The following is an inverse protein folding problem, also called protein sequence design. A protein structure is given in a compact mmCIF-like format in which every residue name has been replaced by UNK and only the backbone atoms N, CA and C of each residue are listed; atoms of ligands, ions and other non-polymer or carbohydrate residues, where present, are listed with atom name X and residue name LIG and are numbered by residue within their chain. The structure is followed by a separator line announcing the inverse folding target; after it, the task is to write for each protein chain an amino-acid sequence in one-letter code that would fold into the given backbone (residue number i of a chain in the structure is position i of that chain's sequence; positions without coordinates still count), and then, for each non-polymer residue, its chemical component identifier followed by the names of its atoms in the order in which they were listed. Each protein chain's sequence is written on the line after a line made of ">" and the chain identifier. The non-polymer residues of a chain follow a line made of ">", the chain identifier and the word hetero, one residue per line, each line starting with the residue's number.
data_IF_070090969866
#
_entry.id   IF_070090969866
#
_cell.length_a   1.000
_cell.length_b   1.000
_cell.length_c   1.000
_cell.angle_alpha   90.00
_cell.angle_beta   90.00
_cell.angle_gamma   90.00
#
_symmetry.space_group_name_H-M   'P 1'
#
loop_
_entity.id
_entity.type
_entity.pdbx_description
1 polymer ?
#
# COMPACT_ATOMS: atom_id res chain seq x y z
N UNK A 1 -22.15 11.94 -58.20
CA UNK A 1 -21.71 12.19 -56.71
C UNK A 1 -20.64 10.85 -56.10
N UNK A 2 -18.88 11.07 -55.73
CA UNK A 2 -18.56 10.48 -55.72
C UNK A 2 -18.25 10.62 -54.34
N UNK A 3 -18.48 9.48 -53.33
CA UNK A 3 -18.08 9.31 -51.83
C UNK A 3 -16.65 9.37 -51.55
N UNK A 4 -16.74 10.33 -50.93
CA UNK A 4 -14.99 10.44 -50.36
C UNK A 4 -15.18 9.60 -49.61
N UNK A 5 -14.28 8.46 -48.88
CA UNK A 5 -14.34 8.01 -47.96
C UNK A 5 -13.55 8.45 -47.12
N UNK A 6 -13.85 8.28 -46.47
CA UNK A 6 -12.94 8.90 -44.95
C UNK A 6 -11.63 7.96 -44.43
N UNK A 7 -10.81 8.78 -44.26
CA UNK A 7 -9.60 7.84 -43.77
C UNK A 7 -9.61 7.09 -42.51
N UNK A 8 -9.99 5.42 -42.08
CA UNK A 8 -9.49 5.16 -41.08
C UNK A 8 -7.96 5.28 -40.17
N UNK A 9 -8.34 6.12 -39.25
CA UNK A 9 -7.47 6.41 -38.40
C UNK A 9 -6.77 4.98 -37.28
N UNK A 10 -5.61 5.34 -37.84
CA UNK A 10 -4.50 3.94 -37.42
C UNK A 10 -4.80 4.14 -36.16
N UNK A 11 -5.68 3.41 -35.45
CA UNK A 11 -5.49 2.86 -33.85
C UNK A 11 -4.17 2.80 -33.44
N UNK A 12 -3.58 3.39 -32.43
CA UNK A 12 -2.46 3.71 -32.11
C UNK A 12 -2.22 3.25 -30.68
N UNK A 13 -1.09 2.13 -31.27
CA UNK A 13 -1.31 1.28 -29.84
C UNK A 13 -0.62 1.97 -28.75
N UNK A 14 -1.54 2.06 -27.53
CA UNK A 14 -0.87 2.36 -26.23
C UNK A 14 0.00 2.35 -25.89
N UNK A 15 1.16 3.55 -25.73
CA UNK A 15 2.11 3.44 -25.38
C UNK A 15 2.45 2.66 -23.87
N UNK A 16 3.21 1.98 -23.43
CA UNK A 16 3.40 1.87 -22.15
C UNK A 16 3.78 2.80 -21.60
N UNK A 17 3.89 3.43 -20.76
CA UNK A 17 4.32 4.53 -19.75
C UNK A 17 5.44 4.08 -19.09
N UNK A 18 6.22 4.93 -18.92
CA UNK A 18 7.47 4.96 -17.34
C UNK A 18 8.07 6.03 -16.41
N UNK A 19 8.41 5.67 -15.93
CA UNK A 19 8.47 6.89 -14.35
C UNK A 19 10.00 6.85 -14.34
N UNK A 20 10.10 8.36 -14.43
CA UNK A 20 11.21 8.81 -14.06
C UNK A 20 11.58 9.53 -12.51
N UNK A 21 12.26 9.23 -11.50
CA UNK A 21 12.29 9.81 -10.18
C UNK A 21 13.68 10.90 -10.18
N UNK A 22 12.82 11.46 -9.44
CA UNK A 22 14.33 12.27 -8.80
C UNK A 22 14.85 12.41 -7.96
N UNK A 23 15.60 12.50 -7.73
CA UNK A 23 16.55 12.17 -5.91
C UNK A 23 16.73 13.52 -5.51
N UNK A 24 17.29 14.27 -6.24
CA UNK A 24 17.94 16.00 -5.77
C UNK A 24 16.21 16.90 -6.44
N UNK A 25 15.86 17.83 -6.24
CA UNK A 25 15.22 18.88 -6.88
C UNK A 25 15.64 20.12 -6.29
N UNK A 26 16.38 21.01 -7.33
CA UNK A 26 16.91 21.76 -6.80
C UNK A 26 16.27 23.26 -5.77
N UNK A 27 16.37 24.19 -5.38
CA UNK A 27 15.31 25.16 -4.39
C UNK A 27 15.25 26.24 -5.67
N UNK A 28 13.85 26.50 -6.03
CA UNK A 28 13.12 27.66 -6.82
C UNK A 28 12.81 26.95 -7.80
N UNK A 29 12.72 25.32 -7.92
CA UNK A 29 12.58 24.50 -9.16
C UNK A 29 11.29 24.11 -9.12
N UNK A 30 10.13 25.01 -9.15
CA UNK A 30 8.80 24.58 -9.34
C UNK A 30 8.12 22.95 -10.56
N UNK A 31 7.46 22.66 -9.78
CA UNK A 31 6.91 21.39 -10.72
C UNK A 31 6.22 21.87 -12.27
N UNK A 32 5.68 23.11 -12.46
CA UNK A 32 5.37 23.63 -13.57
C UNK A 32 6.54 23.92 -14.31
N UNK A 33 8.04 24.22 -13.49
CA UNK A 33 9.23 24.66 -14.43
C UNK A 33 9.26 23.53 -14.64
N UNK A 34 9.52 22.33 -14.12
CA UNK A 34 9.94 20.82 -14.40
C UNK A 34 9.52 20.67 -15.40
N UNK A 35 7.93 20.65 -15.70
CA UNK A 35 7.16 20.32 -16.47
C UNK A 35 7.58 21.09 -18.08
N UNK A 36 7.79 22.12 -18.19
CA UNK A 36 8.54 23.09 -18.99
C UNK A 36 9.41 22.48 -19.43
N UNK A 37 10.58 22.38 -18.90
CA UNK A 37 11.93 21.95 -19.13
C UNK A 37 11.72 19.86 -19.86
N UNK A 38 10.91 19.30 -19.46
CA UNK A 38 11.03 18.28 -19.73
C UNK A 38 10.01 18.00 -21.05
N UNK A 39 8.93 18.48 -21.16
CA UNK A 39 8.07 18.31 -22.01
C UNK A 39 8.70 18.37 -23.72
N UNK A 40 10.22 18.89 -23.80
CA UNK A 40 10.97 18.99 -24.89
C UNK A 40 11.23 18.25 -25.02
N UNK A 41 11.35 17.07 -24.14
CA UNK A 41 11.95 14.90 -24.48
C UNK A 41 10.86 14.76 -24.66
N UNK A 42 9.93 14.65 -24.09
CA UNK A 42 8.26 13.61 -24.31
C UNK A 42 7.01 14.32 -23.97
N UNK A 43 6.27 13.67 -24.05
CA UNK A 43 4.63 14.38 -23.27
C UNK A 43 4.58 13.53 -21.98
N UNK A 44 4.70 14.43 -20.69
CA UNK A 44 4.30 13.82 -19.91
C UNK A 44 2.84 13.91 -18.99
N UNK A 45 2.79 12.94 -18.34
CA UNK A 45 1.33 12.86 -18.10
C UNK A 45 1.39 13.37 -16.41
N UNK A 46 1.08 12.41 -15.47
CA UNK A 46 1.33 12.41 -13.88
C UNK A 46 2.70 13.22 -13.82
N UNK A 47 2.67 14.09 -12.84
CA UNK A 47 3.91 14.48 -11.73
C UNK A 47 3.55 14.48 -9.88
N UNK A 48 4.62 14.02 -9.44
CA UNK A 48 4.12 14.18 -7.65
C UNK A 48 5.57 14.58 -7.22
N UNK A 49 5.74 15.75 -6.47
CA UNK A 49 7.05 16.01 -5.82
C UNK A 49 6.61 16.34 -4.35
N UNK A 50 7.20 15.11 -3.46
CA UNK A 50 7.52 15.07 -1.77
C UNK A 50 7.91 16.80 -1.71
N UNK A 51 6.90 17.66 -0.89
CA UNK A 51 6.92 18.43 0.19
C UNK A 51 7.48 18.41 0.69
N UNK A 52 8.99 19.00 1.53
CA UNK A 52 9.27 18.59 2.42
C UNK A 52 8.40 19.51 3.60
N UNK A 53 7.94 18.85 4.50
CA UNK A 53 7.72 18.95 5.72
C UNK A 53 8.33 20.30 6.80
N UNK A 54 8.00 21.13 6.59
CA UNK A 54 9.25 22.00 7.53
C UNK A 54 8.63 21.47 8.91
N UNK A 55 9.77 21.85 9.70
CA UNK A 55 9.70 21.00 10.99
C UNK A 55 9.39 22.16 11.79
N UNK A 56 9.41 23.75 11.20
CA UNK A 56 8.77 24.83 12.07
C UNK A 56 8.41 26.17 11.36
N UNK A 57 7.33 26.65 12.24
CA UNK A 57 6.14 27.28 11.25
C UNK A 57 6.22 28.60 10.55
N UNK A 58 7.40 29.47 11.25
CA UNK A 58 7.84 30.57 11.16
C UNK A 58 8.20 31.09 9.78
N UNK A 59 8.81 30.16 8.54
CA UNK A 59 9.52 30.45 7.53
C UNK A 59 8.06 30.52 6.00
N UNK A 60 8.38 31.27 5.51
CA UNK A 60 7.79 31.62 4.06
C UNK A 60 7.73 29.89 3.81
N UNK A 61 6.94 29.12 3.39
CA UNK A 61 6.52 27.93 2.42
C UNK A 61 7.82 28.39 0.88
N UNK A 62 9.11 27.99 1.73
CA UNK A 62 9.91 27.50 0.57
C UNK A 62 9.61 26.09 -0.55
N UNK A 63 8.85 26.28 -1.98
CA UNK A 63 8.82 25.37 -2.45
C UNK A 63 9.69 24.50 -2.87
N UNK A 64 10.15 23.55 -2.08
CA UNK A 64 11.52 22.81 -1.76
C UNK A 64 10.65 21.49 -1.78
N UNK A 65 11.47 20.60 -2.67
CA UNK A 65 10.93 19.37 -2.32
C UNK A 65 11.72 18.42 -2.40
N UNK A 66 11.76 17.38 -1.61
CA UNK A 66 12.72 16.21 -1.14
C UNK A 66 13.17 15.24 -2.47
N UNK A 67 11.97 15.11 -3.07
CA UNK A 67 12.08 14.09 -3.99
C UNK A 67 11.22 14.44 -5.15
N UNK A 68 10.75 13.09 -6.57
CA UNK A 68 10.20 13.72 -7.27
C UNK A 68 9.74 12.64 -8.21
N UNK A 69 8.33 12.11 -8.59
CA UNK A 69 8.49 11.39 -9.60
C UNK A 69 7.61 11.45 -10.75
N UNK A 70 7.84 11.22 -12.01
CA UNK A 70 7.17 12.25 -12.88
C UNK A 70 7.04 10.63 -14.12
N UNK A 71 6.00 10.92 -14.74
CA UNK A 71 5.42 9.61 -15.29
C UNK A 71 5.62 10.25 -16.80
N UNK A 72 6.03 9.52 -18.30
CA UNK A 72 6.21 9.85 -19.45
C UNK A 72 5.53 8.49 -19.64
N UNK A 73 4.36 9.35 -21.14
CA UNK A 73 3.24 8.44 -21.79
C UNK A 73 4.35 7.59 -22.37
N UNK A 74 5.37 8.01 -22.91
CA UNK A 74 6.25 6.34 -23.54
C UNK A 74 7.43 6.28 -22.17
N UNK A 75 7.91 4.76 -22.57
CA UNK A 75 8.82 4.19 -21.71
C UNK A 75 10.10 5.20 -22.14
N UNK A 76 10.22 5.35 -23.82
CA UNK A 76 11.19 5.37 -24.20
C UNK A 76 11.89 6.69 -24.17
N UNK A 77 10.74 7.72 -24.35
CA UNK A 77 11.40 9.23 -24.14
C UNK A 77 11.66 9.00 -22.13
N UNK A 78 11.00 8.51 -21.60
CA UNK A 78 11.55 8.39 -19.47
C UNK A 78 13.04 7.62 -19.83
N UNK A 79 13.55 6.27 -20.67
CA UNK A 79 14.65 6.31 -20.63
C UNK A 79 16.02 7.01 -21.33
N UNK A 80 15.41 7.71 -22.32
CA UNK A 80 16.40 8.92 -23.14
C UNK A 80 16.38 10.06 -22.03
N UNK A 81 15.87 10.48 -21.14
CA UNK A 81 15.51 11.85 -20.57
C UNK A 81 16.32 11.45 -19.07
N UNK A 82 16.34 9.78 -18.95
CA UNK A 82 17.34 9.20 -17.65
C UNK A 82 18.95 9.16 -18.33
N UNK A 83 18.90 8.68 -19.54
CA UNK A 83 20.72 9.09 -20.41
C UNK A 83 21.16 9.97 -20.47
N UNK A 84 20.06 10.83 -21.06
CA UNK A 84 20.64 12.39 -21.01
C UNK A 84 20.42 13.42 -20.15
N UNK A 85 19.66 12.96 -19.41
CA UNK A 85 19.58 14.84 -18.68
C UNK A 85 20.39 14.70 -16.99
N UNK A 86 20.39 12.89 -16.68
CA UNK A 86 21.37 13.00 -15.63
C UNK A 86 22.63 13.11 -16.07
N UNK A 87 23.27 14.10 -14.38
CA UNK A 87 24.24 15.00 -14.48
C UNK A 87 24.75 15.76 -15.02
N UNK A 88 23.84 16.45 -15.83
CA UNK A 88 23.69 17.77 -16.52
C UNK A 88 23.37 18.88 -15.61
N UNK A 89 23.86 20.33 -16.02
CA UNK A 89 23.03 21.29 -15.54
C UNK A 89 21.71 21.34 -15.76
N UNK A 90 21.25 21.95 -14.93
CA UNK A 90 19.70 22.10 -15.28
C UNK A 90 19.48 23.09 -16.51
N UNK A 91 20.36 24.45 -16.16
CA UNK A 91 20.30 25.26 -16.57
C UNK A 91 19.19 26.74 -16.62
N UNK A 92 18.97 27.14 -18.35
CA UNK A 92 17.71 27.86 -17.89
C UNK A 92 18.27 29.74 -17.46
N UNK A 93 17.97 30.48 -16.85
CA UNK A 93 18.19 31.61 -17.03
C UNK A 93 19.61 31.68 -15.83
N UNK A 94 20.23 32.74 -16.18
CA UNK A 94 21.68 32.53 -15.56
C UNK A 94 21.65 32.93 -13.76
N UNK A 95 20.80 33.67 -13.92
CA UNK A 95 19.98 34.34 -12.36
C UNK A 95 19.38 33.28 -11.98
N UNK A 96 18.89 31.83 -12.27
CA UNK A 96 18.16 31.40 -11.68
C UNK A 96 19.00 30.15 -10.50
N UNK A 97 18.39 30.58 -9.40
CA UNK A 97 19.28 29.87 -8.13
C UNK A 97 19.30 28.13 -8.53
N UNK A 98 18.80 27.57 -9.25
CA UNK A 98 19.05 26.23 -10.25
C UNK A 98 20.07 25.92 -11.44
N UNK A 99 20.53 27.09 -11.77
CA UNK A 99 21.23 26.92 -12.75
C UNK A 99 22.21 26.33 -13.30
N UNK A 100 23.21 25.74 -12.06
CA UNK A 100 24.33 25.35 -11.95
C UNK A 100 24.12 23.57 -10.88
N UNK A 101 22.82 23.84 -10.78
CA UNK A 101 22.78 23.10 -10.21
C UNK A 101 22.34 21.20 -11.40
N UNK A 102 22.53 20.09 -11.13
CA UNK A 102 23.01 19.19 -11.85
C UNK A 102 21.33 18.25 -11.48
N UNK A 103 20.91 18.11 -12.97
CA UNK A 103 19.36 17.16 -12.44
C UNK A 103 20.58 15.21 -12.09
N UNK A 104 19.72 15.11 -11.12
CA UNK A 104 19.90 13.88 -10.77
C UNK A 104 18.30 12.71 -10.81
N UNK A 105 18.47 12.13 -11.71
CA UNK A 105 17.47 11.46 -12.47
C UNK A 105 17.57 9.73 -12.89
N UNK A 106 16.65 9.25 -12.32
CA UNK A 106 16.82 7.61 -12.52
C UNK A 106 15.77 7.01 -13.33
N UNK A 107 15.42 6.25 -14.09
CA UNK A 107 14.50 5.46 -14.79
C UNK A 107 14.43 4.51 -14.28
N UNK A 108 12.68 4.36 -13.21
CA UNK A 108 12.38 2.92 -12.78
C UNK A 108 11.77 2.01 -14.09
N UNK A 109 12.74 0.66 -13.82
CA UNK A 109 11.84 -0.65 -14.91
C UNK A 109 10.59 -1.41 -14.63
N UNK A 110 9.67 -1.74 -14.86
CA UNK A 110 8.61 -2.02 -14.27
C UNK A 110 7.71 -1.12 -13.22
N UNK A 111 7.82 0.21 -12.50
CA UNK A 111 7.20 0.46 -12.26
C UNK A 111 6.24 1.75 -12.53
N UNK A 112 4.75 1.70 -11.76
CA UNK A 112 3.95 2.39 -12.62
C UNK A 112 3.35 2.97 -11.30
N UNK A 113 2.39 4.11 -12.05
CA UNK A 113 2.24 5.59 -10.67
C UNK A 113 1.49 4.48 -9.77
N UNK A 114 0.66 3.50 -9.92
CA UNK A 114 -0.12 2.90 -8.58
C UNK A 114 0.61 2.55 -7.63
N UNK A 115 2.20 2.05 -8.01
CA UNK A 115 2.77 1.39 -7.25
C UNK A 115 3.56 2.60 -6.17
N UNK A 116 3.12 3.75 -6.23
CA UNK A 116 3.62 5.36 -5.22
C UNK A 116 3.14 5.55 -4.31
N UNK A 117 1.35 4.88 -4.68
CA UNK A 117 0.72 4.96 -3.62
C UNK A 117 0.43 3.64 -2.43
N UNK A 118 0.76 2.51 -3.57
CA UNK A 118 0.37 1.17 -3.07
C UNK A 118 1.51 0.92 -1.81
N UNK A 119 2.49 0.93 -1.54
CA UNK A 119 3.39 0.69 -0.37
C UNK A 119 2.67 1.72 0.91
N UNK A 120 2.43 2.97 0.32
CA UNK A 120 2.08 3.68 1.85
C UNK A 120 0.96 3.17 1.78
N UNK A 121 -0.19 3.09 1.24
CA UNK A 121 -1.69 2.54 1.53
C UNK A 121 -1.50 1.08 1.90
N UNK A 122 -0.97 0.14 1.56
CA UNK A 122 -0.83 -0.95 1.88
C UNK A 122 0.07 -1.00 3.68
N UNK A 123 1.10 -0.18 4.10
CA UNK A 123 1.40 -0.28 5.30
C UNK A 123 0.21 0.09 6.53
N UNK A 124 -0.25 1.35 6.04
CA UNK A 124 -1.57 1.60 6.85
C UNK A 124 -2.65 0.58 6.68
N UNK A 125 -3.18 -0.20 6.04
CA UNK A 125 -4.09 -0.55 5.75
C UNK A 125 -3.65 -1.87 6.87
N UNK A 126 -2.55 -2.47 6.80
CA UNK A 126 -2.11 -3.49 7.68
C UNK A 126 -2.00 -2.82 9.14
N UNK A 127 -1.80 -1.71 8.92
CA UNK A 127 -1.77 -1.44 11.04
C UNK A 127 -3.07 -1.29 10.86
N UNK A 128 -3.99 -0.60 10.37
CA UNK A 128 -5.06 -0.42 10.47
C UNK A 128 -5.97 -1.97 10.99
N UNK A 129 -5.56 -2.65 10.02
CA UNK A 129 -6.21 -3.92 10.12
C UNK A 129 -5.74 -4.64 11.80
N UNK A 130 -4.49 -4.80 12.37
CA UNK A 130 -3.77 -4.75 13.48
C UNK A 130 -5.12 -4.18 14.37
N UNK A 131 -4.88 -3.20 14.42
CA UNK A 131 -5.49 -2.01 15.42
C UNK A 131 -6.80 -2.55 15.52
N UNK A 132 -7.73 -2.88 14.54
CA UNK A 132 -9.14 -3.27 14.63
C UNK A 132 -8.86 -4.60 15.15
N UNK A 133 -8.52 -5.66 14.93
CA UNK A 133 -8.15 -6.92 15.73
C UNK A 133 -8.45 -7.05 17.13
N UNK A 134 -7.03 -5.76 17.00
CA UNK A 134 -6.59 -5.49 19.20
C UNK A 134 -8.13 -4.90 19.71
N UNK A 135 -8.62 -4.11 18.90
CA UNK A 135 -10.21 -3.74 19.39
C UNK A 135 -11.33 -4.27 19.46
N UNK A 136 -11.19 -5.17 18.76
CA UNK A 136 -12.34 -6.31 18.62
C UNK A 136 -11.58 -7.40 19.78
N UNK A 137 -10.69 -7.48 20.08
CA UNK A 137 -10.62 -8.64 21.44
C UNK A 137 -10.55 -7.77 22.64
N UNK A 138 -10.52 -6.54 22.74
CA UNK A 138 -10.43 -6.06 24.14
C UNK A 138 -12.04 -6.23 24.46
N UNK A 139 -12.48 -5.47 23.34
CA UNK A 139 -14.15 -5.06 23.13
C UNK A 139 -14.99 -6.82 23.56
N UNK A 140 -14.36 -7.75 22.81
CA UNK A 140 -15.15 -9.16 23.63
C UNK A 140 -15.18 -9.54 24.66
N UNK A 141 -13.98 -9.17 25.22
CA UNK A 141 -13.20 -9.12 26.66
C UNK A 141 -14.32 -8.67 27.49
N UNK A 142 -14.48 -7.03 27.38
CA UNK A 142 -14.95 -6.10 27.95
C UNK A 142 -16.31 -6.85 28.08
N UNK A 143 -16.94 -6.87 26.88
CA UNK A 143 -18.17 -7.31 27.01
C UNK A 143 -18.98 -8.82 27.48
N UNK A 144 -17.73 -9.78 27.64
CA UNK A 144 -17.84 -10.75 28.17
C UNK A 144 -18.04 -10.52 29.80
N UNK A 145 -16.84 -10.03 30.03
CA UNK A 145 -17.20 -9.80 31.75
C UNK A 145 -18.14 -8.69 32.40
N UNK A 146 -18.65 -7.64 31.51
CA UNK A 146 -19.74 -7.33 32.04
C UNK A 146 -21.47 -8.03 31.96
N UNK A 147 -21.36 -9.17 30.81
CA UNK A 147 -22.51 -9.85 31.07
C UNK A 147 -22.34 -10.87 32.30
N UNK A 148 -21.01 -11.18 32.95
CA UNK A 148 -20.71 -12.17 33.93
C UNK A 148 -21.23 -11.59 34.68
N UNK A 149 -20.47 -10.07 35.14
CA UNK A 149 -21.15 -8.87 36.29
C UNK A 149 -22.59 -9.39 36.25
N UNK A 150 -23.18 -8.70 35.46
CA UNK A 150 -25.05 -8.59 35.23
C UNK A 150 -25.47 -9.96 36.09
N UNK A 151 -25.41 -10.79 35.33
CA UNK A 151 -25.56 -12.07 35.19
C UNK A 151 -25.23 -12.50 37.60
N UNK A 152 -24.27 -12.15 37.57
CA UNK A 152 -24.04 -12.40 39.37
C UNK A 152 -24.72 -11.38 40.18
N UNK A 153 -25.00 -10.32 39.69
CA UNK A 153 -25.85 -9.40 40.04
C UNK A 153 -27.31 -9.51 40.58
N UNK A 154 -27.76 -10.23 39.29
CA UNK A 154 -29.31 -10.60 39.59
C UNK A 154 -29.50 -12.20 40.24
N UNK A 155 -28.44 -12.86 40.07
CA UNK A 155 -28.03 -14.03 41.21
C UNK A 155 -28.34 -13.54 42.43
N UNK A 156 -27.38 -12.68 42.75
CA UNK A 156 -27.23 -12.06 44.11
C UNK A 156 -28.95 -11.71 44.35
N UNK A 157 -29.75 -10.58 43.67
CA UNK A 157 -30.78 -10.10 44.16
C UNK A 157 -31.89 -10.87 44.15
N UNK A 158 -32.00 -12.34 43.52
CA UNK A 158 -33.11 -13.24 43.39
C UNK A 158 -32.97 -14.65 44.36
N UNK A 159 -31.25 -14.59 44.78
CA UNK A 159 -31.02 -15.01 46.47
C UNK A 159 -31.28 -14.64 47.77
N UNK A 160 -31.60 -13.21 47.12
CA UNK A 160 -32.04 -12.15 49.04
C UNK A 160 -33.95 -12.55 48.69
N UNK A 161 -34.48 -12.64 47.51
CA UNK A 161 -36.17 -12.62 47.13
C UNK A 161 -36.59 -13.95 47.54
N UNK A 162 -35.60 -15.09 47.81
CA UNK A 162 -36.32 -16.52 48.09
C UNK A 162 -36.77 -17.36 47.08
N UNK A 163 -36.52 -16.84 45.91
CA UNK A 163 -36.63 -17.94 44.68
C UNK A 163 -35.98 -18.92 44.51
N UNK A 164 -36.63 -20.26 44.12
CA UNK A 164 -35.36 -21.32 44.43
C UNK A 164 -36.00 -21.87 42.97
N UNK A 165 -34.50 -21.78 42.07
CA UNK A 165 -34.29 -21.93 40.88
C UNK A 165 -33.87 -23.65 40.54
N UNK A 166 -34.84 -24.10 40.22
CA UNK A 166 -34.55 -25.41 38.75
C UNK A 166 -32.75 -25.33 38.18
N UNK A 167 -31.66 -25.67 38.94
CA UNK A 167 -30.72 -26.02 37.93
C UNK A 167 -30.66 -26.59 36.70
N UNK A 168 -31.27 -25.75 35.29
CA UNK A 168 -30.35 -25.78 34.12
C UNK A 168 -29.17 -25.52 34.09
N UNK A 169 -28.19 -26.26 34.48
CA UNK A 169 -26.66 -25.42 33.99
C UNK A 169 -26.62 -25.67 32.44
N UNK A 170 -27.12 -24.72 32.06
CA UNK A 170 -27.06 -24.12 30.55
C UNK A 170 -25.83 -24.32 30.39
N UNK A 171 -24.73 -24.56 29.64
CA UNK A 171 -23.20 -25.02 29.06
C UNK A 171 -23.20 -23.64 28.66
N UNK A 172 -21.78 -23.19 29.61
CA UNK A 172 -20.93 -22.40 28.86
C UNK A 172 -20.23 -22.55 28.21
N UNK A 173 -20.68 -22.87 27.03
CA UNK A 173 -19.85 -23.36 25.61
C UNK A 173 -18.37 -23.32 26.16
N UNK A 174 -17.17 -23.51 26.64
CA UNK A 174 -16.28 -22.93 26.52
C UNK A 174 -15.56 -23.45 25.43
N UNK A 175 -15.04 -22.50 24.55
CA UNK A 175 -14.20 -22.98 23.80
C UNK A 175 -13.39 -23.51 23.58
N UNK A 176 -12.89 -25.00 23.50
CA UNK A 176 -11.69 -25.68 23.51
C UNK A 176 -10.82 -25.20 23.32
N UNK A 177 -9.76 -25.81 23.82
CA UNK A 177 -8.36 -24.58 23.88
C UNK A 177 -7.42 -24.94 23.29
N UNK A 178 -6.42 -24.40 22.63
CA UNK A 178 -5.69 -24.92 21.26
C UNK A 178 -5.34 -26.47 21.87
N UNK A 179 -5.10 -27.13 22.85
CA UNK A 179 -4.70 -28.34 23.18
C UNK A 179 -5.56 -29.20 22.96
N UNK A 180 -6.52 -29.14 23.20
CA UNK A 180 -7.63 -29.74 23.10
C UNK A 180 -8.11 -29.95 21.96
N UNK A 181 -7.92 -28.99 20.77
CA UNK A 181 -8.16 -28.86 19.48
C UNK A 181 -7.57 -30.13 18.62
N UNK A 182 -6.16 -29.98 19.30
CA UNK A 182 -5.10 -30.29 18.36
C UNK A 182 -4.65 -32.30 18.89
N UNK A 183 -5.44 -32.56 20.22
CA UNK A 183 -5.44 -33.68 21.04
C UNK A 183 -7.17 -34.41 20.27
N UNK A 184 -7.75 -33.23 19.53
CA UNK A 184 -9.31 -33.85 19.08
C UNK A 184 -9.57 -34.23 17.22
N UNK A 185 -8.05 -33.43 17.35
CA UNK A 185 -7.89 -33.77 15.44
C UNK A 185 -7.51 -35.56 15.72
N UNK A 186 -8.55 -36.06 14.56
CA UNK A 186 -8.32 -37.51 14.82
C UNK A 186 -6.82 -37.88 14.14
N UNK A 187 -6.66 -38.86 14.85
CA UNK A 187 -4.87 -39.72 13.61
C UNK A 187 -5.51 -39.79 12.54
N UNK A 188 -4.93 -39.71 11.56
CA UNK A 188 -4.85 -39.92 10.29
C UNK A 188 -5.21 -40.95 10.16
N UNK A 189 -6.07 -41.54 9.35
CA UNK A 189 -6.79 -42.91 8.87
C UNK A 189 -5.70 -43.84 8.77
N UNK A 190 -5.42 -45.00 8.95
CA UNK A 190 -4.27 -46.14 8.42
C UNK A 190 -4.39 -46.23 6.77
N UNK A 191 -5.21 -45.48 6.29
CA UNK A 191 -5.13 -45.81 5.09
C UNK A 191 -4.84 -44.86 3.59
N UNK A 192 -4.43 -43.32 4.59
CA UNK A 192 -3.54 -42.64 4.05
C UNK A 192 -1.81 -43.07 3.76
N UNK A 193 -1.70 -44.38 3.63
CA UNK A 193 -0.21 -44.90 3.24
C UNK A 193 -0.13 -44.67 2.07
N UNK A 194 -0.28 -44.48 0.88
CA UNK A 194 -0.51 -44.06 -0.21
C UNK A 194 -0.36 -43.05 -0.46
N UNK A 195 -0.72 -41.88 0.48
CA UNK A 195 -0.71 -40.33 0.11
C UNK A 195 0.69 -40.25 0.56
N UNK A 196 1.31 -40.55 1.59
CA UNK A 196 2.76 -40.25 2.00
C UNK A 196 3.32 -40.55 1.16
N UNK A 197 3.40 -41.78 0.80
CA UNK A 197 4.29 -42.29 -0.08
C UNK A 197 4.54 -41.32 -1.30
N UNK A 198 3.44 -40.86 -1.87
CA UNK A 198 3.49 -40.16 -2.68
C UNK A 198 3.70 -39.06 -2.65
N UNK A 199 3.32 -38.39 -1.67
CA UNK A 199 4.14 -36.90 -1.10
C UNK A 199 5.60 -36.72 -0.85
N UNK A 200 6.02 -37.86 -0.11
CA UNK A 200 7.59 -38.05 -0.02
C UNK A 200 8.36 -38.10 -1.47
N UNK A 201 7.90 -38.73 -2.65
CA UNK A 201 7.79 -38.85 -4.17
C UNK A 201 8.06 -37.74 -4.44
N UNK A 202 7.33 -36.24 -4.33
CA UNK A 202 6.92 -35.50 -4.60
C UNK A 202 8.20 -34.12 -3.88
N UNK A 203 8.40 -34.35 -2.70
CA UNK A 203 9.02 -33.46 -2.36
C UNK A 203 11.05 -34.39 -2.11
N UNK A 204 11.35 -35.49 -2.72
CA UNK A 204 12.58 -35.96 -2.49
C UNK A 204 13.19 -35.64 -3.92
N UNK A 205 12.66 -35.11 -4.84
CA UNK A 205 12.91 -34.63 -5.59
C UNK A 205 13.35 -33.30 -6.08
N UNK A 206 14.54 -32.83 -6.06
CA UNK A 206 15.52 -31.89 -6.15
C UNK A 206 15.39 -31.19 -4.48
#
# INVERSE_FOLDING_TARGET
>A
MEERSLPKTKEKKESTPGIVYLNYIPTGLTVAKTREILSDFGDIGRMYFEPIKKLDSKSRPTHRFREGWIEFKRKKDAKRVAEVLNAKPVGGKRRAPYHDCLWNIKYLNRYRWTHLSERLTYEKAVKDQRLRTEIAKAKREASYYAKVLEMSIRRKKKRKVGEVLEENPSRIKLRKTDKEIREEKPQPAPNDTADRSLLMSIFSKE
#
